data_IF_024267593459
#
_entry.id   IF_024267593459
#
_cell.length_a   1.000
_cell.length_b   1.000
_cell.length_c   1.000
_cell.angle_alpha   90.00
_cell.angle_beta   90.00
_cell.angle_gamma   90.00
#
_symmetry.space_group_name_H-M   'P 1'
#
loop_
_entity.id
_entity.type
_entity.pdbx_description
1 polymer ?
#
# COMPACT_ATOMS: atom_id res chain seq x y z
N UNK A 1 6.46 15.98 -4.90
CA UNK A 1 7.75 15.95 -5.81
C UNK A 1 7.27 14.49 -5.92
N UNK A 2 7.14 13.77 -7.18
CA UNK A 2 7.21 12.73 -7.52
C UNK A 2 8.76 11.66 -7.06
N UNK A 3 8.09 10.47 -7.03
CA UNK A 3 9.84 9.26 -7.10
C UNK A 3 10.38 9.26 -8.09
N UNK A 4 11.73 9.23 -8.48
CA UNK A 4 12.20 9.25 -9.04
C UNK A 4 12.77 7.16 -9.50
N UNK A 5 13.22 7.21 -10.74
CA UNK A 5 13.44 6.22 -10.99
C UNK A 5 14.46 5.25 -10.15
N UNK A 6 15.94 6.31 -10.18
CA UNK A 6 16.56 6.20 -8.95
C UNK A 6 15.79 5.36 -7.70
N UNK A 7 15.28 6.12 -7.17
CA UNK A 7 14.65 6.03 -5.85
C UNK A 7 13.51 4.23 -5.96
N UNK A 8 13.03 4.39 -7.03
CA UNK A 8 12.17 3.25 -7.40
C UNK A 8 13.14 2.11 -7.30
N UNK A 9 13.67 2.34 -8.34
CA UNK A 9 15.24 0.93 -8.13
C UNK A 9 15.90 0.40 -6.99
N UNK A 10 15.75 1.89 -5.89
CA UNK A 10 16.32 1.35 -4.65
C UNK A 10 15.50 0.34 -3.76
N UNK A 11 14.30 0.93 -3.98
CA UNK A 11 12.99 0.48 -3.25
C UNK A 11 13.10 -0.86 -3.35
N UNK A 12 13.22 -1.36 -4.69
CA UNK A 12 13.38 -2.59 -5.37
C UNK A 12 14.14 -3.55 -4.83
N UNK A 13 15.37 -3.05 -4.68
CA UNK A 13 16.48 -3.25 -4.64
C UNK A 13 17.20 -3.81 -2.81
N UNK A 14 16.23 -3.47 -2.28
CA UNK A 14 16.00 -3.25 -0.72
C UNK A 14 15.30 -4.46 -0.41
N UNK A 15 13.86 -4.38 -0.82
CA UNK A 15 12.90 -5.13 -0.79
C UNK A 15 13.48 -6.83 -1.14
N UNK A 16 13.93 -6.82 -1.86
CA UNK A 16 14.60 -8.33 -2.63
C UNK A 16 15.83 -8.42 -2.26
N UNK A 17 16.59 -7.47 -1.41
CA UNK A 17 17.76 -8.30 -0.40
C UNK A 17 17.08 -8.93 0.73
N UNK A 18 16.27 -8.19 1.12
CA UNK A 18 15.38 -8.39 2.56
C UNK A 18 14.71 -10.33 2.27
N UNK A 19 14.22 -10.18 1.17
CA UNK A 19 13.65 -11.29 1.03
C UNK A 19 14.56 -12.68 0.18
N UNK A 20 15.74 -12.27 0.14
CA UNK A 20 17.19 -13.09 0.05
C UNK A 20 17.44 -13.75 1.35
N UNK A 21 17.84 -15.36 1.29
CA UNK A 21 18.16 -16.62 2.26
C UNK A 21 19.62 -15.77 2.46
N UNK A 22 19.82 -15.61 3.63
CA UNK A 22 21.14 -14.55 4.26
C UNK A 22 21.56 -16.03 4.19
N UNK A 23 23.14 -15.93 3.80
CA UNK A 23 23.67 -17.19 3.48
C UNK A 23 24.88 -17.13 5.46
N UNK A 24 24.80 -16.68 6.14
CA UNK A 24 25.15 -16.53 7.85
C UNK A 24 24.49 -17.40 8.51
N UNK A 25 23.31 -18.27 8.46
CA UNK A 25 22.97 -19.09 8.51
C UNK A 25 24.42 -20.61 9.12
N UNK A 26 25.41 -20.28 8.90
CA UNK A 26 26.38 -21.49 9.53
C UNK A 26 25.47 -21.36 11.09
N UNK A 27 25.59 -22.55 11.85
CA UNK A 27 25.51 -22.96 13.10
C UNK A 27 26.57 -22.68 13.79
N UNK A 28 27.13 -21.44 13.91
CA UNK A 28 28.18 -21.63 15.43
C UNK A 28 27.22 -20.16 16.01
N UNK A 29 26.99 -20.57 16.80
CA UNK A 29 26.77 -19.94 18.65
C UNK A 29 27.66 -18.56 18.62
N UNK A 30 26.82 -17.19 18.46
CA UNK A 30 27.09 -16.32 19.04
C UNK A 30 25.86 -15.14 18.90
N UNK A 31 25.08 -15.09 19.73
CA UNK A 31 24.33 -14.09 20.11
C UNK A 31 24.69 -12.55 20.16
N UNK A 32 24.34 -12.28 18.49
CA UNK A 32 25.27 -11.07 18.27
C UNK A 32 23.41 -9.93 18.74
N UNK A 33 23.67 -9.46 19.81
CA UNK A 33 22.42 -8.58 20.10
C UNK A 33 22.39 -7.40 18.97
N UNK A 34 21.75 -7.17 17.80
CA UNK A 34 21.48 -6.08 16.84
C UNK A 34 20.92 -4.93 18.06
N UNK A 35 21.93 -4.45 18.68
CA UNK A 35 21.32 -3.04 19.32
C UNK A 35 21.17 -2.27 18.25
N UNK A 36 19.99 -1.44 18.03
CA UNK A 36 19.22 -0.66 17.41
C UNK A 36 19.96 0.31 16.71
N UNK A 37 20.63 0.61 15.60
CA UNK A 37 20.50 1.52 14.82
C UNK A 37 19.66 2.25 13.50
N UNK A 38 18.91 3.02 13.84
CA UNK A 38 17.76 3.42 12.95
C UNK A 38 18.05 4.16 11.87
N UNK A 39 19.87 4.31 11.27
CA UNK A 39 20.05 5.35 10.34
C UNK A 39 20.88 5.18 9.40
N UNK A 40 21.23 3.49 8.94
CA UNK A 40 21.88 2.93 8.07
C UNK A 40 20.70 2.16 7.05
N UNK A 41 20.57 2.19 6.13
CA UNK A 41 20.36 1.54 5.45
C UNK A 41 21.07 0.33 5.30
N UNK A 42 20.51 -0.66 5.52
CA UNK A 42 21.34 -2.24 5.82
C UNK A 42 21.84 -2.30 4.32
N UNK A 43 23.24 -2.79 3.79
CA UNK A 43 23.72 -2.68 3.07
C UNK A 43 22.91 -3.91 2.10
N UNK A 44 22.90 -4.30 0.89
CA UNK A 44 22.18 -5.19 0.36
C UNK A 44 23.40 -6.42 0.31
N UNK A 45 23.28 -7.43 1.48
CA UNK A 45 24.24 -7.90 1.60
C UNK A 45 25.13 -8.60 0.76
N UNK A 46 26.43 -8.82 0.58
CA UNK A 46 27.40 -9.39 -0.31
C UNK A 46 26.37 -10.60 -1.63
N UNK A 47 26.24 -11.67 -0.92
CA UNK A 47 25.61 -12.48 -1.68
C UNK A 47 24.68 -11.88 -2.41
N UNK A 48 23.72 -11.59 -1.73
CA UNK A 48 22.34 -10.56 -3.12
C UNK A 48 23.01 -10.21 -4.40
N UNK A 49 23.73 -9.14 -3.82
CA UNK A 49 24.28 -8.08 -5.59
C UNK A 49 25.35 -9.27 -5.90
N UNK A 50 26.24 -10.27 -5.67
CA UNK A 50 26.80 -11.29 -6.65
C UNK A 50 26.14 -11.97 -7.44
N UNK A 51 24.43 -12.47 -6.72
CA UNK A 51 23.58 -13.17 -7.81
C UNK A 51 22.97 -12.08 -8.76
N UNK A 52 23.01 -11.18 -8.24
CA UNK A 52 22.05 -9.93 -9.41
C UNK A 52 23.32 -9.58 -10.36
N UNK A 53 24.17 -9.65 -9.95
CA UNK A 53 25.27 -9.02 -10.98
C UNK A 53 25.49 -10.60 -11.73
N UNK A 54 25.75 -11.72 -11.35
CA UNK A 54 25.58 -12.68 -12.53
C UNK A 54 23.78 -12.94 -13.07
N UNK A 55 23.04 -12.86 -12.58
CA UNK A 55 21.63 -12.75 -13.64
C UNK A 55 21.71 -11.83 -15.06
N UNK A 56 22.16 -10.17 -14.25
CA UNK A 56 22.07 -9.32 -15.53
C UNK A 56 23.26 -9.44 -15.98
N UNK A 57 24.24 -9.88 -16.00
CA UNK A 57 25.69 -9.29 -16.48
C UNK A 57 26.05 -7.83 -16.60
N UNK A 58 25.61 -7.42 -15.64
CA UNK A 58 26.10 -6.12 -15.25
C UNK A 58 27.43 -6.03 -13.70
N UNK A 59 27.68 -5.38 -13.78
CA UNK A 59 29.18 -5.68 -12.76
C UNK A 59 28.51 -5.46 -11.21
N UNK A 60 28.77 -5.77 -10.32
CA UNK A 60 28.68 -5.33 -8.64
C UNK A 60 28.86 -4.16 -8.56
N UNK A 61 29.76 -3.39 -8.82
CA UNK A 61 30.75 -2.34 -8.48
C UNK A 61 29.25 -1.18 -9.24
N UNK A 62 28.99 -1.92 -10.68
CA UNK A 62 27.52 -0.62 -11.38
C UNK A 62 26.24 -0.93 -10.66
N UNK A 63 25.85 -1.79 -10.03
CA UNK A 63 24.71 -1.91 -9.03
C UNK A 63 24.97 -1.25 -7.86
N UNK A 64 26.23 -1.02 -7.17
CA UNK A 64 26.65 -0.53 -5.86
C UNK A 64 26.62 0.77 -6.00
N UNK A 65 27.17 1.73 -7.33
CA UNK A 65 26.84 2.91 -7.79
C UNK A 65 25.23 3.61 -7.73
N UNK A 66 24.44 2.88 -8.42
CA UNK A 66 23.35 3.04 -8.35
C UNK A 66 22.63 3.01 -7.15
N UNK A 67 23.03 1.75 -6.51
CA UNK A 67 22.25 1.27 -5.16
C UNK A 67 22.57 2.85 -4.17
N UNK A 68 23.79 3.66 -3.95
CA UNK A 68 24.55 4.46 -3.26
C UNK A 68 24.41 6.01 -3.98
N UNK A 69 23.41 6.04 -5.23
CA UNK A 69 22.88 7.29 -5.59
C UNK A 69 24.23 7.96 -6.65
N UNK A 70 25.17 6.80 -6.42
CA UNK A 70 26.52 7.62 -6.91
C UNK A 70 26.30 7.60 -8.73
N UNK A 71 25.41 7.00 -9.49
CA UNK A 71 25.18 6.70 -10.66
C UNK A 71 23.57 7.24 -10.96
N UNK A 72 23.13 7.66 -11.87
CA UNK A 72 21.59 7.57 -12.38
C UNK A 72 21.80 5.96 -13.22
N UNK A 73 20.93 5.02 -12.74
CA UNK A 73 20.56 3.50 -13.58
C UNK A 73 20.61 3.87 -15.06
N UNK A 74 21.19 3.14 -15.71
CA UNK A 74 21.44 2.85 -17.30
C UNK A 74 20.00 2.06 -17.34
N UNK A 75 19.68 2.26 -19.08
CA UNK A 75 18.49 1.55 -19.51
C UNK A 75 18.83 0.33 -19.35
N UNK A 76 19.95 -0.23 -19.45
CA UNK A 76 20.34 -2.02 -19.74
C UNK A 76 20.18 -2.49 -18.90
N UNK A 77 20.25 -1.03 -16.91
CA UNK A 77 20.08 -1.50 -15.48
C UNK A 77 18.30 -1.82 -15.27
N UNK A 78 17.82 -0.78 -15.75
CA UNK A 78 16.18 -0.51 -15.92
C UNK A 78 15.38 -1.97 -16.65
N UNK A 79 16.33 -2.57 -18.10
CA UNK A 79 15.20 -3.53 -18.17
C UNK A 79 16.02 -4.70 -17.67
N UNK A 80 17.02 -4.73 -17.43
CA UNK A 80 17.55 -6.30 -16.47
C UNK A 80 16.65 -6.25 -15.09
N UNK A 81 15.94 -5.37 -14.72
CA UNK A 81 15.33 -5.43 -13.30
C UNK A 81 13.97 -5.41 -14.09
N UNK A 82 13.35 -5.19 -15.56
CA UNK A 82 12.00 -4.97 -15.65
C UNK A 82 12.12 -6.98 -16.20
N UNK A 83 12.88 -7.44 -16.83
CA UNK A 83 13.04 -8.71 -16.99
C UNK A 83 13.40 -9.58 -16.24
N UNK A 84 14.03 -9.32 -14.95
CA UNK A 84 13.57 -10.36 -13.72
C UNK A 84 12.80 -10.30 -12.66
N UNK A 85 12.19 -9.36 -12.52
CA UNK A 85 11.08 -8.94 -12.00
C UNK A 85 9.75 -8.20 -12.85
N UNK A 86 8.71 -8.94 -13.86
CA UNK A 86 8.46 -8.31 -14.37
C UNK A 86 6.96 -7.98 -13.84
N UNK A 87 6.41 -8.37 -12.31
CA UNK A 87 5.25 -7.88 -12.26
C UNK A 87 5.82 -6.30 -11.36
N UNK A 88 7.42 -5.93 -11.38
CA UNK A 88 7.65 -4.82 -10.88
C UNK A 88 7.42 -3.95 -12.04
N UNK A 89 7.72 -4.01 -13.25
CA UNK A 89 8.07 -3.53 -14.73
C UNK A 89 7.60 -2.45 -14.86
N UNK A 90 6.32 -1.99 -15.08
CA UNK A 90 5.72 -0.69 -15.01
C UNK A 90 5.56 -0.13 -13.76
N UNK A 91 5.47 -0.23 -12.99
CA UNK A 91 5.81 0.73 -11.29
C UNK A 91 7.03 1.30 -11.59
N UNK A 92 8.16 0.06 -12.05
CA UNK A 92 9.58 0.76 -11.74
C UNK A 92 9.67 2.07 -13.36
N UNK A 93 8.93 1.80 -14.14
CA UNK A 93 8.95 2.60 -15.25
C UNK A 93 8.02 4.09 -14.58
N UNK A 94 6.64 3.76 -13.96
CA UNK A 94 6.25 5.25 -14.45
C UNK A 94 5.61 5.32 -13.39
N UNK A 95 6.21 5.07 -11.52
CA UNK A 95 6.44 5.25 -10.72
C UNK A 95 4.49 4.57 -10.11
N UNK A 96 3.33 4.56 -10.70
CA UNK A 96 2.22 3.75 -10.91
C UNK A 96 1.68 2.57 -10.66
N UNK A 97 1.33 1.99 -9.85
CA UNK A 97 0.97 0.12 -10.14
C UNK A 97 -0.35 0.28 -11.03
N UNK A 98 -0.77 -0.97 -11.47
CA UNK A 98 -1.77 -1.38 -12.08
C UNK A 98 -2.10 -3.11 -11.96
N UNK A 99 -2.22 -3.25 -10.37
CA UNK A 99 -2.35 -4.27 -9.81
C UNK A 99 -3.28 -5.47 -10.42
N UNK A 100 -4.66 -4.92 -11.22
CA UNK A 100 -5.58 -5.63 -11.54
C UNK A 100 -4.83 -6.69 -12.64
N UNK A 101 -3.94 -5.94 -13.45
CA UNK A 101 -3.31 -6.83 -14.67
C UNK A 101 -1.92 -7.87 -13.76
N UNK A 102 -1.61 -7.53 -12.91
CA UNK A 102 -0.52 -8.08 -11.67
C UNK A 102 0.82 -7.41 -12.04
N UNK A 103 0.45 -6.00 -12.06
CA UNK A 103 2.17 -4.64 -11.89
C UNK A 103 1.67 -4.35 -10.58
N UNK A 104 2.41 -4.47 -9.71
CA UNK A 104 2.86 -4.23 -8.39
C UNK A 104 3.92 -3.30 -8.21
N UNK A 105 3.76 -2.57 -6.94
CA UNK A 105 5.05 -2.05 -6.37
C UNK A 105 5.37 -3.15 -4.97
N UNK A 106 7.09 -2.58 -4.46
CA UNK A 106 7.60 -3.50 -3.76
C UNK A 106 6.38 -3.16 -2.07
N UNK A 107 6.76 -4.39 -1.30
CA UNK A 107 5.95 -4.13 0.24
C UNK A 107 6.62 -2.32 1.07
N UNK A 108 7.80 -1.88 0.11
CA UNK A 108 8.49 -1.05 0.95
C UNK A 108 8.03 0.06 -0.05
N UNK A 109 7.38 0.29 -0.95
CA UNK A 109 7.16 1.08 -1.59
C UNK A 109 5.66 1.95 -1.00
N UNK A 110 5.53 3.11 -1.27
CA UNK A 110 4.84 4.05 -1.14
C UNK A 110 3.83 4.38 -2.41
N UNK A 111 2.81 3.95 -2.85
CA UNK A 111 1.62 3.91 -3.88
C UNK A 111 0.86 4.28 -3.94
N UNK A 112 0.36 5.46 -5.37
CA UNK A 112 -1.02 6.13 -5.50
C UNK A 112 -1.12 6.03 -6.82
N UNK A 113 -2.53 5.92 -7.07
CA UNK A 113 -3.33 5.75 -6.54
C UNK A 113 -4.37 4.93 -5.90
N UNK A 114 -3.66 3.51 -6.30
CA UNK A 114 -3.82 2.30 -6.03
C UNK A 114 -2.93 2.05 -4.70
N UNK A 115 -3.44 1.33 -3.82
CA UNK A 115 -2.44 0.87 -2.59
C UNK A 115 -1.97 -0.54 -2.68
N UNK A 116 -1.39 -0.87 -1.66
CA UNK A 116 -0.32 -1.93 -2.20
C UNK A 116 -1.44 -3.62 -2.18
N UNK A 117 -1.31 -4.22 -3.21
CA UNK A 117 -1.52 -4.61 -3.78
C UNK A 117 -0.81 -6.03 -3.11
N UNK A 118 -1.37 -7.65 -2.91
CA UNK A 118 -0.68 -8.66 -2.54
C UNK A 118 -0.37 -9.03 -4.35
N UNK A 119 0.87 -9.77 -4.66
CA UNK A 119 0.91 -10.01 -5.64
C UNK A 119 0.22 -11.14 -6.13
N UNK A 120 -0.37 -10.90 -7.55
CA UNK A 120 -0.82 -12.52 -8.22
C UNK A 120 0.04 -13.54 -9.14
N UNK A 121 0.16 -14.62 -8.31
CA UNK A 121 0.73 -15.86 -8.92
C UNK A 121 0.72 -15.79 -10.43
N UNK A 122 -0.32 -15.87 -10.71
CA UNK A 122 -0.85 -16.18 -12.23
C UNK A 122 -0.13 -15.34 -13.10
N UNK A 123 -0.26 -13.96 -12.42
CA UNK A 123 0.27 -12.73 -13.47
C UNK A 123 1.72 -13.03 -13.35
N UNK A 124 2.35 -12.94 -12.40
CA UNK A 124 3.97 -13.13 -12.58
C UNK A 124 4.28 -14.80 -13.40
N UNK A 125 3.45 -15.57 -13.35
CA UNK A 125 3.57 -16.92 -14.11
C UNK A 125 3.87 -16.82 -15.74
N UNK A 126 2.50 -15.94 -15.97
CA UNK A 126 2.15 -15.57 -17.23
C UNK A 126 3.25 -14.77 -17.76
N UNK A 127 3.47 -13.56 -17.38
CA UNK A 127 4.66 -12.88 -17.29
C UNK A 127 6.41 -13.52 -17.79
N UNK A 128 6.61 -14.25 -16.72
CA UNK A 128 8.12 -15.37 -16.84
C UNK A 128 7.87 -16.40 -18.00
N UNK A 129 6.55 -16.78 -18.21
CA UNK A 129 7.00 -16.99 -19.13
C UNK A 129 6.63 -16.63 -20.93
N UNK A 130 6.14 -15.95 -20.71
CA UNK A 130 5.66 -14.71 -21.79
C UNK A 130 7.65 -14.30 -22.37
N UNK A 131 8.39 -13.81 -21.07
CA UNK A 131 9.55 -13.43 -21.55
C UNK A 131 10.29 -14.81 -22.05
N UNK A 132 10.20 -15.58 -21.70
CA UNK A 132 10.97 -16.88 -22.40
C UNK A 132 10.53 -16.86 -23.59
N UNK A 133 9.30 -17.59 -24.15
CA UNK A 133 8.76 -17.35 -25.63
C UNK A 133 9.37 -16.24 -26.21
N UNK A 134 9.25 -15.16 -25.36
CA UNK A 134 9.74 -13.72 -26.42
C UNK A 134 11.06 -13.98 -26.67
N UNK A 135 11.64 -14.32 -25.98
CA UNK A 135 13.33 -14.89 -25.88
C UNK A 135 13.82 -15.49 -26.87
N UNK A 136 12.77 -16.97 -26.75
CA UNK A 136 13.18 -17.86 -28.17
C UNK A 136 12.54 -17.47 -29.61
N UNK A 137 11.62 -15.94 -29.89
CA UNK A 137 11.38 -15.88 -31.05
C UNK A 137 12.49 -14.88 -31.32
N UNK A 138 12.91 -14.38 -31.02
CA UNK A 138 14.51 -13.88 -31.66
C UNK A 138 15.48 -14.48 -31.96
N UNK A 139 15.67 -15.68 -30.85
CA UNK A 139 16.92 -16.92 -31.11
C UNK A 139 16.40 -17.86 -32.40
N UNK A 140 14.72 -18.32 -32.97
CA UNK A 140 14.52 -18.56 -33.91
C UNK A 140 14.22 -18.03 -35.02
N UNK A 141 13.98 -17.05 -34.71
CA UNK A 141 13.79 -16.17 -36.44
C UNK A 141 15.20 -15.91 -36.72
N UNK A 142 16.66 -16.17 -36.62
CA UNK A 142 17.61 -15.93 -37.14
C UNK A 142 18.16 -14.24 -37.19
N UNK A 143 17.27 -13.62 -36.75
CA UNK A 143 17.72 -12.39 -37.14
C UNK A 143 19.03 -11.76 -36.06
N UNK A 144 20.01 -10.83 -36.60
CA UNK A 144 21.00 -10.84 -36.02
C UNK A 144 20.75 -9.51 -35.04
N UNK A 145 21.27 -9.84 -33.48
CA UNK A 145 20.78 -8.47 -32.19
C UNK A 145 21.68 -7.65 -32.19
N UNK A 146 23.13 -8.38 -32.59
CA UNK A 146 24.03 -7.37 -32.86
C UNK A 146 23.87 -6.33 -33.64
N UNK A 147 23.33 -6.21 -34.49
CA UNK A 147 22.53 -5.35 -36.18
C UNK A 147 21.76 -4.61 -35.48
N UNK A 148 21.84 -3.14 -34.88
CA UNK A 148 20.63 -2.45 -34.35
C UNK A 148 19.74 -1.87 -35.57
N UNK A 149 20.31 -2.05 -36.76
CA UNK A 149 18.90 -1.74 -38.03
C UNK A 149 18.29 -3.03 -38.19
N UNK A 150 18.58 -4.46 -38.11
CA UNK A 150 18.07 -5.61 -38.68
C UNK A 150 17.07 -5.68 -36.90
N UNK A 151 17.48 -5.49 -35.99
CA UNK A 151 17.11 -5.65 -34.60
C UNK A 151 15.81 -4.90 -34.74
N UNK A 152 16.08 -3.56 -34.86
CA UNK A 152 14.75 -2.80 -35.23
C UNK A 152 13.86 -3.01 -36.38
N UNK A 153 14.38 -3.39 -37.51
CA UNK A 153 13.60 -3.74 -38.56
C UNK A 153 12.63 -5.06 -38.31
N UNK A 154 12.94 -5.99 -37.39
CA UNK A 154 12.25 -7.15 -37.21
C UNK A 154 11.48 -6.91 -35.72
N UNK A 155 11.26 -5.65 -35.59
CA UNK A 155 10.88 -5.86 -34.10
C UNK A 155 9.57 -4.39 -34.63
N UNK A 156 9.58 -4.18 -36.19
CA UNK A 156 9.21 -3.17 -36.70
C UNK A 156 8.03 -3.98 -37.64
N UNK A 157 6.55 -3.42 -37.32
CA UNK A 157 5.35 -3.57 -38.16
C UNK A 157 5.44 -2.57 -39.42
N UNK A 158 5.52 -2.86 -40.77
CA UNK A 158 5.16 -1.40 -41.57
C UNK A 158 3.84 -1.51 -42.46
N UNK A 159 3.44 -0.09 -42.32
CA UNK A 159 2.16 -0.50 -43.00
C UNK A 159 2.10 0.30 -44.40
N UNK A 160 2.67 -0.50 -45.49
CA UNK A 160 2.41 0.02 -46.81
C UNK A 160 0.72 -0.24 -47.23
N UNK A 161 0.58 0.85 -47.71
CA UNK A 161 -0.46 0.94 -48.63
C UNK A 161 -1.91 0.45 -47.71
N UNK A 162 -1.91 1.26 -46.36
CA UNK A 162 -2.75 0.78 -45.39
C UNK A 162 -3.38 -0.74 -44.82
N UNK A 163 -1.94 -1.61 -44.91
CA UNK A 163 -2.92 -2.74 -44.21
C UNK A 163 -0.73 -3.00 -43.44
N UNK A 164 -1.51 -3.67 -42.33
CA UNK A 164 0.05 -3.88 -41.70
C UNK A 164 0.34 -4.98 -41.91
N UNK A 165 2.24 -5.06 -42.41
CA UNK A 165 2.98 -5.94 -42.81
C UNK A 165 3.41 -6.80 -41.75
N UNK A 166 3.86 -8.16 -41.69
CA UNK A 166 4.48 -8.63 -40.43
C UNK A 166 5.84 -8.76 -40.58
N UNK A 167 6.12 -8.74 -39.46
CA UNK A 167 7.95 -8.20 -39.92
C UNK A 167 8.75 -9.87 -40.13
N UNK A 168 9.91 -10.14 -40.25
CA UNK A 168 10.41 -11.27 -40.34
C UNK A 168 10.41 -12.39 -39.15
N UNK A 169 10.24 -12.07 -37.88
CA UNK A 169 9.73 -12.43 -36.50
C UNK A 169 8.55 -12.85 -36.95
N UNK A 170 7.94 -12.85 -37.78
CA UNK A 170 6.10 -13.76 -37.86
C UNK A 170 6.44 -15.47 -38.28
N UNK A 171 7.34 -15.76 -39.23
CA UNK A 171 7.39 -16.88 -39.52
C UNK A 171 8.00 -17.69 -38.05
N UNK A 172 8.80 -17.07 -37.39
CA UNK A 172 8.98 -18.04 -35.79
C UNK A 172 8.46 -17.79 -34.66
N UNK A 173 7.06 -16.78 -35.25
CA UNK A 173 6.33 -16.82 -33.65
C UNK A 173 5.35 -18.05 -34.53
N UNK A 174 4.72 -18.23 -35.66
CA UNK A 174 3.98 -19.20 -36.03
C UNK A 174 4.59 -20.55 -35.91
N UNK A 175 5.63 -20.84 -35.83
CA UNK A 175 6.40 -21.94 -35.52
C UNK A 175 6.97 -22.16 -33.58
N UNK A 176 6.82 -21.10 -33.21
CA UNK A 176 6.36 -21.43 -32.15
C UNK A 176 5.06 -21.65 -31.50
N UNK A 177 4.20 -21.16 -31.82
CA UNK A 177 2.37 -20.74 -31.68
C UNK A 177 2.39 -22.48 -31.27
N UNK A 178 2.87 -23.29 -32.32
CA UNK A 178 2.65 -24.56 -32.38
C UNK A 178 3.41 -25.54 -31.44
N UNK A 179 4.20 -24.59 -30.72
CA UNK A 179 4.87 -25.69 -29.52
C UNK A 179 4.37 -25.61 -28.03
N UNK A 180 4.67 -26.88 -27.43
CA UNK A 180 3.57 -27.10 -26.27
C UNK A 180 3.73 -26.04 -25.14
N UNK A 181 5.16 -25.23 -25.14
CA UNK A 181 5.51 -24.14 -24.00
C UNK A 181 4.35 -23.34 -24.17
N UNK A 182 4.06 -22.79 -25.64
CA UNK A 182 2.96 -21.79 -26.24
C UNK A 182 1.53 -21.84 -25.42
N UNK A 183 1.29 -23.46 -25.87
CA UNK A 183 -0.31 -24.16 -25.41
C UNK A 183 0.13 -23.75 -23.98
N UNK A 184 0.62 -23.98 -22.84
CA UNK A 184 1.22 -23.75 -21.87
C UNK A 184 1.10 -22.06 -21.13
N UNK A 185 1.51 -21.66 -21.95
CA UNK A 185 0.90 -19.92 -21.68
C UNK A 185 -0.37 -19.63 -21.83
N UNK A 186 -1.02 -20.41 -23.15
CA UNK A 186 -2.46 -19.66 -23.03
C UNK A 186 -3.51 -20.60 -21.59
N UNK A 187 -2.68 -21.88 -21.45
CA UNK A 187 -3.81 -22.38 -20.56
C UNK A 187 -3.57 -20.93 -19.29
N UNK A 188 -2.28 -20.75 -19.14
CA UNK A 188 -1.77 -20.00 -17.79
C UNK A 188 -2.74 -18.63 -17.87
N UNK A 189 -3.01 -18.17 -18.78
CA UNK A 189 -3.27 -16.86 -19.48
C UNK A 189 -4.54 -17.24 -19.44
N UNK A 190 -5.04 -18.02 -19.20
CA UNK A 190 -6.81 -19.03 -18.92
C UNK A 190 -7.42 -18.64 -18.14
N UNK A 191 -6.57 -19.06 -17.17
CA UNK A 191 -6.51 -19.42 -16.04
C UNK A 191 -6.56 -18.09 -15.09
N UNK A 192 -5.68 -17.93 -15.39
CA UNK A 192 -5.29 -15.87 -14.74
C UNK A 192 -6.81 -15.38 -14.89
N UNK A 193 -6.92 -15.34 -15.92
CA UNK A 193 -8.15 -14.46 -16.38
C UNK A 193 -9.54 -14.91 -15.63
N UNK A 194 -9.70 -16.04 -15.52
CA UNK A 194 -10.59 -17.19 -14.77
C UNK A 194 -10.53 -16.36 -12.81
N UNK A 195 -9.32 -16.13 -12.39
CA UNK A 195 -9.16 -15.87 -11.20
C UNK A 195 -9.16 -13.87 -10.98
N UNK A 196 -9.03 -13.57 -12.47
CA UNK A 196 -9.05 -11.97 -12.50
C UNK A 196 -10.89 -11.64 -12.28
N UNK A 197 -11.48 -12.49 -13.13
CA UNK A 197 -13.25 -11.67 -13.02
C UNK A 197 -13.35 -11.91 -11.43
N UNK A 198 -13.12 -12.88 -10.13
CA UNK A 198 -13.18 -12.88 -8.68
C UNK A 198 -12.82 -11.93 -7.85
N UNK A 199 -11.24 -12.02 -8.60
CA UNK A 199 -11.01 -10.58 -7.91
C UNK A 199 -11.22 -8.95 -8.01
N UNK A 200 -11.77 -9.00 -9.44
CA UNK A 200 -12.48 -7.95 -9.95
C UNK A 200 -13.73 -7.80 -8.82
N UNK A 201 -14.61 -8.55 -8.72
CA UNK A 201 -15.59 -8.82 -8.33
C UNK A 201 -15.54 -8.28 -6.89
N UNK A 202 -14.56 -8.92 -6.04
CA UNK A 202 -13.69 -8.72 -4.52
C UNK A 202 -13.43 -6.96 -5.00
N UNK A 203 -12.41 -6.39 -5.27
CA UNK A 203 -12.71 -5.05 -5.60
C UNK A 203 -13.60 -3.91 -5.69
N UNK A 204 -14.29 -4.66 -6.70
CA UNK A 204 -15.26 -4.22 -6.78
C UNK A 204 -17.11 -4.14 -6.74
N UNK A 205 -17.41 -4.28 -5.57
CA UNK A 205 -18.56 -5.48 -4.96
C UNK A 205 -19.85 -4.46 -5.65
N UNK A 206 -20.89 -5.22 -5.76
CA UNK A 206 -21.87 -4.93 -6.85
C UNK A 206 -22.97 -3.45 -5.79
N UNK A 207 -22.47 -4.10 -4.38
CA UNK A 207 -23.27 -3.38 -3.38
C UNK A 207 -22.06 -3.18 -2.82
N UNK A 208 -22.31 -1.75 -1.53
CA UNK A 208 -21.20 -1.66 -0.67
C UNK A 208 -21.56 -2.73 0.33
N UNK A 209 -22.87 -3.38 1.03
CA UNK A 209 -22.83 -4.04 1.66
C UNK A 209 -22.55 -5.39 1.06
N UNK A 210 -22.10 -5.77 -0.18
CA UNK A 210 -21.27 -6.84 0.14
C UNK A 210 -19.77 -6.97 0.19
N UNK A 211 -19.07 -6.29 0.89
CA UNK A 211 -18.07 -6.04 0.95
C UNK A 211 -17.87 -7.32 2.11
N UNK A 212 -16.60 -8.24 1.94
CA UNK A 212 -16.71 -8.93 2.71
C UNK A 212 -16.62 -8.47 4.14
N UNK A 213 -16.10 -7.61 3.98
CA UNK A 213 -15.20 -6.95 5.84
C UNK A 213 -16.82 -6.15 6.48
N UNK A 214 -17.63 -5.45 5.76
CA UNK A 214 -19.02 -5.11 6.54
C UNK A 214 -19.50 -6.07 7.09
N UNK A 215 -19.28 -7.86 6.86
CA UNK A 215 -19.55 -8.73 7.28
C UNK A 215 -18.83 -9.05 8.48
N UNK A 216 -17.50 -9.00 8.04
CA UNK A 216 -16.67 -9.49 9.16
C UNK A 216 -16.52 -8.64 10.58
N UNK A 217 -17.20 -7.00 10.07
CA UNK A 217 -16.92 -6.38 11.13
C UNK A 217 -18.47 -6.14 12.25
N UNK A 218 -19.36 -6.79 11.26
CA UNK A 218 -20.65 -6.84 12.11
C UNK A 218 -20.56 -8.40 12.49
N UNK A 219 -19.53 -9.46 12.62
CA UNK A 219 -19.53 -10.74 12.90
C UNK A 219 -18.60 -10.41 14.11
N UNK A 220 -17.33 -9.70 14.26
CA UNK A 220 -16.37 -8.85 14.72
C UNK A 220 -16.84 -8.30 15.98
N UNK A 221 -18.61 -7.86 15.83
CA UNK A 221 -19.28 -7.18 17.19
C UNK A 221 -19.55 -8.18 17.66
N UNK A 222 -19.83 -9.49 17.43
CA UNK A 222 -20.84 -10.42 17.61
C UNK A 222 -19.93 -11.34 18.62
N UNK A 223 -18.80 -11.07 18.20
CA UNK A 223 -17.62 -11.99 19.17
C UNK A 223 -16.78 -10.91 19.74
N UNK A 224 -16.81 -11.20 20.99
CA UNK A 224 -15.81 -10.60 21.81
C UNK A 224 -14.30 -10.15 21.49
N UNK A 225 -13.53 -9.10 21.29
CA UNK A 225 -12.36 -8.75 20.68
C UNK A 225 -11.29 -9.75 21.08
N UNK A 226 -10.83 -10.12 20.42
CA UNK A 226 -9.64 -11.70 20.47
C UNK A 226 -9.15 -11.55 19.70
N UNK A 227 -7.94 -10.53 20.37
CA UNK A 227 -6.06 -10.66 19.73
C UNK A 227 -6.60 -8.72 18.75
N UNK A 228 -4.88 -8.00 19.77
CA UNK A 228 -4.52 -7.23 18.95
C UNK A 228 -3.41 -7.55 17.87
N UNK A 229 -4.33 -7.29 17.02
CA UNK A 229 -3.56 -7.03 15.13
C UNK A 229 -2.15 -6.48 15.66
N UNK A 230 -0.75 -6.70 15.67
CA UNK A 230 0.15 -5.91 15.70
C UNK A 230 0.31 -5.09 14.21
N UNK A 231 0.35 -3.89 14.98
CA UNK A 231 0.91 -2.53 13.95
C UNK A 231 0.10 -2.02 12.77
N UNK A 232 -1.25 -2.18 12.76
CA UNK A 232 -2.36 -1.85 11.95
C UNK A 232 -1.98 -0.03 11.78
N UNK A 233 -1.82 0.45 10.70
CA UNK A 233 -1.65 2.24 10.51
C UNK A 233 -3.20 2.58 10.97
N UNK A 234 -3.60 3.85 11.84
CA UNK A 234 -4.55 3.83 12.51
C UNK A 234 -5.58 4.81 11.55
N UNK A 235 -4.76 5.25 10.40
CA UNK A 235 -5.22 6.04 8.98
C UNK A 235 -5.90 5.31 8.37
N UNK A 236 -6.00 3.80 8.28
CA UNK A 236 -6.07 2.95 7.15
C UNK A 236 -7.10 1.91 7.76
N UNK A 237 -7.22 1.63 8.96
CA UNK A 237 -8.34 1.02 9.72
C UNK A 237 -9.70 1.17 8.93
N UNK A 238 -10.07 2.36 8.51
CA UNK A 238 -11.10 2.32 7.66
C UNK A 238 -11.33 1.30 6.61
N UNK A 239 -10.37 0.95 5.77
CA UNK A 239 -10.04 0.49 4.81
C UNK A 239 -9.73 -1.40 4.89
N UNK A 240 -10.85 -1.63 3.54
CA UNK A 240 -10.53 -3.10 4.22
C UNK A 240 -8.99 -3.54 2.90
N UNK A 241 -8.01 -4.86 3.27
CA UNK A 241 -6.71 -5.06 2.72
C UNK A 241 -6.94 -5.09 1.20
N UNK A 242 -8.33 -5.49 0.90
CA UNK A 242 -8.97 -5.81 -0.62
C UNK A 242 -9.27 -4.61 -1.30
N UNK A 243 -9.46 -3.28 -0.80
CA UNK A 243 -9.69 -1.91 -1.41
C UNK A 243 -8.37 -1.85 -2.27
N UNK A 244 -8.53 -1.60 -3.48
CA UNK A 244 -7.11 -1.58 -4.61
C UNK A 244 -6.95 0.07 -4.20
N UNK A 245 -8.07 1.26 -4.10
CA UNK A 245 -7.61 2.52 -3.94
C UNK A 245 -7.69 2.96 -2.96
N UNK A 246 -7.19 3.91 -2.65
CA UNK A 246 -7.34 5.13 -1.11
C UNK A 246 -9.23 5.32 -1.39
N UNK A 247 -9.50 4.88 0.52
CA UNK A 247 -11.31 5.12 0.35
C UNK A 247 -11.14 6.47 0.99
N UNK A 248 -11.64 7.68 1.32
CA UNK A 248 -11.60 8.85 2.21
C UNK A 248 -12.05 8.10 3.55
N UNK A 249 -11.61 8.63 4.61
CA UNK A 249 -12.48 8.56 5.55
C UNK A 249 -14.16 9.15 5.35
N UNK A 250 -14.68 8.55 6.06
CA UNK A 250 -16.01 9.37 6.01
C UNK A 250 -15.68 9.97 6.92
N UNK A 251 -16.29 11.67 6.93
CA UNK A 251 -15.86 12.29 8.11
C UNK A 251 -15.68 11.73 9.53
N UNK A 252 -14.94 11.85 10.23
CA UNK A 252 -14.87 11.29 11.73
C UNK A 252 -16.02 12.48 12.33
N UNK A 253 -17.16 11.91 12.75
CA UNK A 253 -18.15 13.13 13.39
C UNK A 253 -17.76 14.61 14.20
N UNK A 254 -16.88 13.99 14.80
CA UNK A 254 -16.05 15.16 15.44
C UNK A 254 -15.11 15.96 14.66
N UNK A 255 -14.48 15.65 13.33
CA UNK A 255 -13.97 16.34 12.62
C UNK A 255 -14.80 17.04 11.27
N UNK A 256 -15.89 16.58 11.24
CA UNK A 256 -16.84 17.37 11.11
C UNK A 256 -17.64 18.36 12.20
N UNK A 257 -17.90 17.88 12.74
CA UNK A 257 -18.38 18.76 13.94
C UNK A 257 -17.72 20.03 14.29
N UNK A 258 -16.27 19.85 14.33
CA UNK A 258 -14.98 21.02 14.51
C UNK A 258 -14.83 21.95 13.22
N UNK A 259 -14.92 20.86 11.50
CA UNK A 259 -14.69 22.63 10.32
C UNK A 259 -16.07 22.88 10.70
N UNK A 260 -17.22 22.26 10.76
CA UNK A 260 -18.66 23.35 10.87
C UNK A 260 -18.76 24.31 12.52
N UNK A 261 -18.02 24.11 13.18
CA UNK A 261 -17.65 24.84 14.59
C UNK A 261 -16.70 26.17 14.36
N UNK A 262 -15.62 25.72 13.03
CA UNK A 262 -14.50 26.64 12.79
C UNK A 262 -15.25 27.35 11.11
N UNK A 263 -16.47 27.00 10.68
CA UNK A 263 -16.90 27.67 9.58
C UNK A 263 -18.09 28.58 10.12
N UNK A 264 -18.36 29.89 9.93
CA UNK A 264 -19.49 30.88 10.10
C UNK A 264 -20.90 29.74 10.09
N UNK A 265 -21.69 30.11 10.51
CA UNK A 265 -23.04 29.66 9.98
C UNK A 265 -23.93 30.09 8.87
N UNK A 266 -23.55 31.62 8.52
CA UNK A 266 -23.56 31.71 7.37
C UNK A 266 -23.07 31.26 5.89
N UNK A 267 -22.36 30.79 6.22
CA UNK A 267 -20.92 30.22 5.12
C UNK A 267 -21.84 28.55 4.99
N UNK A 268 -22.32 27.77 5.93
CA UNK A 268 -22.89 26.49 5.45
C UNK A 268 -23.65 26.43 4.20
N UNK A 269 -23.88 25.28 3.90
CA UNK A 269 -24.47 24.69 3.06
C UNK A 269 -26.15 24.81 3.48
N UNK A 270 -27.10 23.84 3.43
CA UNK A 270 -28.13 23.44 3.80
C UNK A 270 -28.14 22.14 3.99
N UNK A 271 -27.70 21.31 3.23
CA UNK A 271 -27.25 20.26 3.45
C UNK A 271 -26.14 20.05 4.07
N UNK A 272 -25.13 20.60 4.76
CA UNK A 272 -24.29 20.41 5.50
C UNK A 272 -24.68 20.74 7.17
N UNK A 273 -25.86 21.64 7.16
CA UNK A 273 -26.64 21.56 8.01
C UNK A 273 -27.49 20.67 8.73
N UNK A 274 -28.22 20.06 7.54
CA UNK A 274 -28.64 18.75 8.00
C UNK A 274 -28.33 17.69 8.36
N UNK A 275 -26.28 17.45 7.63
CA UNK A 275 -25.68 16.67 8.10
C UNK A 275 -25.35 17.10 9.83
N UNK A 276 -25.30 17.61 10.41
CA UNK A 276 -24.82 18.76 11.37
C UNK A 276 -26.13 17.88 12.27
N UNK A 277 -27.01 18.71 11.74
CA UNK A 277 -28.37 17.98 12.49
C UNK A 277 -28.48 16.61 12.98
N UNK A 278 -28.71 15.65 11.57
CA UNK A 278 -28.22 13.99 11.98
C UNK A 278 -27.48 13.72 12.82
N UNK A 279 -26.00 14.57 12.46
CA UNK A 279 -25.26 14.12 13.83
C UNK A 279 -25.43 14.51 15.11
N UNK A 280 -25.90 15.11 15.32
CA UNK A 280 -25.77 15.65 16.80
C UNK A 280 -27.32 14.77 17.30
N UNK A 281 -28.40 14.49 16.59
CA UNK A 281 -29.14 13.59 16.89
C UNK A 281 -28.81 12.07 16.91
N UNK A 282 -27.45 11.89 16.22
CA UNK A 282 -26.98 10.01 16.41
C UNK A 282 -26.21 10.29 18.07
N UNK A 283 -25.59 11.14 18.38
CA UNK A 283 -24.59 11.32 19.15
C UNK A 283 -25.52 10.37 20.79
N UNK A 284 -24.21 9.57 21.56
CA UNK A 284 -25.03 9.02 22.54
C UNK A 284 -24.70 10.13 24.11
N UNK A 285 -25.25 9.69 24.61
CA UNK A 285 -25.72 10.45 25.88
C UNK A 285 -24.08 11.07 26.54
N UNK A 286 -23.39 9.97 26.51
CA UNK A 286 -21.58 10.54 27.39
C UNK A 286 -21.49 11.20 26.34
N UNK A 287 -21.51 10.79 24.93
CA UNK A 287 -20.96 11.69 23.98
C UNK A 287 -21.08 13.04 23.69
N UNK A 288 -22.88 13.23 24.10
CA UNK A 288 -23.30 14.71 24.18
C UNK A 288 -23.15 15.19 26.04
N UNK A 289 -22.63 14.60 27.04
CA UNK A 289 -22.46 14.94 28.28
C UNK A 289 -20.72 15.57 28.18
N UNK A 290 -20.04 15.30 26.87
CA UNK A 290 -19.00 15.37 27.03
C UNK A 290 -18.66 16.88 26.59
N UNK A 291 -19.40 17.12 25.55
CA UNK A 291 -19.70 17.85 24.40
C UNK A 291 -20.35 19.34 25.15
N UNK A 292 -21.09 18.79 25.97
CA UNK A 292 -21.65 19.79 26.82
C UNK A 292 -21.13 20.36 28.33
N UNK A 293 -20.37 19.38 28.52
CA UNK A 293 -19.00 19.95 29.90
C UNK A 293 -18.51 21.24 28.98
N UNK A 294 -18.18 20.76 27.88
CA UNK A 294 -17.17 21.48 27.22
C UNK A 294 -17.19 23.00 26.95
N UNK A 295 -18.60 23.09 26.49
CA UNK A 295 -19.50 24.21 26.61
C UNK A 295 -19.66 25.31 27.30
N UNK A 296 -20.02 24.11 28.41
CA UNK A 296 -20.42 24.98 29.82
C UNK A 296 -18.83 25.83 30.56
N UNK A 297 -17.99 24.46 30.44
CA UNK A 297 -16.44 25.32 30.69
C UNK A 297 -15.69 26.54 30.33
N UNK A 298 -16.43 27.02 29.01
CA UNK A 298 -16.24 27.79 28.39
C UNK A 298 -16.87 28.75 28.14
N UNK A 299 -18.18 28.68 29.05
CA UNK A 299 -19.21 29.80 29.60
C UNK A 299 -20.18 29.68 28.23
N UNK A 300 -20.71 29.04 27.47
CA UNK A 300 -20.91 28.80 26.61
C UNK A 300 -22.52 27.89 27.22
N UNK A 301 -23.43 28.99 27.32
CA UNK A 301 -24.69 28.23 27.80
C UNK A 301 -25.67 27.11 26.50
N UNK A 302 -25.15 26.24 27.06
CA UNK A 302 -26.03 24.71 26.33
C UNK A 302 -27.22 25.54 25.39
N UNK A 303 -27.97 26.28 26.36
CA UNK A 303 -29.87 26.65 26.31
C UNK A 303 -29.85 27.41 24.74
N UNK A 304 -28.63 28.36 24.62
CA UNK A 304 -28.58 28.97 23.23
C UNK A 304 -27.80 27.78 22.05
N UNK A 305 -27.77 26.84 22.23
CA UNK A 305 -27.36 25.56 21.33
C UNK A 305 -28.96 25.19 21.27
N UNK A 306 -29.31 24.67 22.18
CA UNK A 306 -30.70 23.57 22.54
C UNK A 306 -32.09 24.26 23.73
N UNK A 307 -32.47 24.79 23.08
CA UNK A 307 -33.90 25.81 23.89
C UNK A 307 -34.64 24.34 24.63
N UNK A 308 -35.64 24.32 25.97
CA UNK A 308 -35.86 23.86 26.46
C UNK A 308 -37.28 23.33 25.74
N UNK A 309 -37.71 24.00 25.09
CA UNK A 309 -38.63 24.16 24.00
C UNK A 309 -39.04 22.78 22.82
N UNK A 310 -39.72 21.76 23.07
CA UNK A 310 -39.81 20.91 21.98
C UNK A 310 -40.20 21.17 20.75
N UNK A 311 -39.31 21.20 19.95
CA UNK A 311 -39.58 21.64 18.14
C UNK A 311 -38.66 22.98 17.38
N UNK A 312 -38.01 23.79 18.33
CA UNK A 312 -37.27 24.65 17.77
C UNK A 312 -36.10 24.45 18.04
N UNK A 313 -34.93 24.15 17.15
CA UNK A 313 -33.51 24.33 17.20
C UNK A 313 -33.34 25.62 16.64
N UNK A 314 -32.68 26.72 17.61
CA UNK A 314 -32.32 28.08 16.67
C UNK A 314 -30.57 27.73 16.90
N UNK A 315 -30.03 27.63 16.22
CA UNK A 315 -28.40 27.73 15.91
C UNK A 315 -28.18 29.67 16.00
N UNK A 316 -28.54 29.80 17.16
CA UNK A 316 -28.02 31.27 17.96
C UNK A 316 -26.40 31.74 17.46
N UNK A 317 -26.24 32.17 16.40
CA UNK A 317 -25.14 33.16 16.01
C UNK A 317 -24.01 33.30 17.26
N UNK A 318 -22.68 32.38 17.42
CA UNK A 318 -22.20 33.46 18.00
C UNK A 318 -20.27 32.86 17.66
N UNK A 319 -19.68 33.71 17.02
CA UNK A 319 -18.69 33.98 16.23
C UNK A 319 -17.69 34.05 17.80
N UNK A 320 -17.17 32.26 17.73
CA UNK A 320 -15.79 31.90 18.69
C UNK A 320 -14.65 32.69 18.03
N UNK A 321 -13.94 33.04 18.73
CA UNK A 321 -12.51 33.31 18.06
C UNK A 321 -11.91 32.57 18.21
N UNK A 322 -10.65 32.93 17.17
CA UNK A 322 -9.88 31.74 17.10
C UNK A 322 -8.94 31.43 18.02
N UNK A 323 -8.65 32.05 19.16
CA UNK A 323 -7.85 31.65 20.12
C UNK A 323 -9.03 30.96 20.99
N UNK A 324 -9.94 30.94 21.06
CA UNK A 324 -11.10 30.41 21.56
C UNK A 324 -11.01 28.72 21.09
N UNK A 325 -10.98 28.69 19.94
CA UNK A 325 -10.41 27.06 19.29
C UNK A 325 -9.32 26.64 19.47
N UNK A 326 -8.34 27.19 19.35
CA UNK A 326 -6.82 27.02 19.64
C UNK A 326 -6.92 26.08 21.25
N UNK A 327 -7.86 27.15 22.18
CA UNK A 327 -7.97 26.24 23.87
C UNK A 327 -8.53 25.17 23.50
N UNK A 328 -9.81 24.59 22.67
CA UNK A 328 -10.41 23.91 22.57
C UNK A 328 -9.57 22.51 21.93
N UNK A 329 -8.63 22.94 21.26
CA UNK A 329 -7.48 21.81 20.63
C UNK A 329 -6.41 21.43 21.45
N UNK A 330 -6.15 22.17 22.35
CA UNK A 330 -5.46 22.37 23.33
C UNK A 330 -5.94 21.36 24.72
N UNK A 331 -7.13 21.56 24.88
CA UNK A 331 -7.69 20.86 25.82
C UNK A 331 -8.26 19.47 25.88
N UNK A 332 -8.80 18.94 24.65
CA UNK A 332 -9.06 18.12 23.96
C UNK A 332 -7.46 16.98 23.68
N UNK A 333 -6.04 17.68 23.54
CA UNK A 333 -5.12 17.60 23.83
C UNK A 333 -4.74 17.01 25.09
N UNK A 334 -4.66 17.92 25.80
CA UNK A 334 -4.27 17.67 27.30
C UNK A 334 -5.27 16.72 28.07
N UNK A 335 -6.48 16.12 28.08
CA UNK A 335 -7.54 14.92 28.13
C UNK A 335 -6.82 13.73 27.66
N UNK A 336 -6.20 13.47 26.58
CA UNK A 336 -5.42 12.46 26.08
C UNK A 336 -4.13 12.47 26.74
N UNK A 337 -3.57 13.19 27.05
CA UNK A 337 -2.49 12.91 27.73
C UNK A 337 -2.21 12.71 28.94
N UNK A 338 -3.38 12.59 29.75
CA UNK A 338 -3.83 12.84 31.60
C UNK A 338 -4.20 11.97 31.79
N UNK A 339 -4.82 10.62 30.38
CA UNK A 339 -4.99 9.06 30.79
C UNK A 339 -3.82 8.97 31.12
N UNK A 340 -3.97 7.73 32.72
CA UNK A 340 -2.66 7.06 32.85
C UNK A 340 -2.60 6.01 31.85
N UNK A 341 -1.24 6.08 31.68
CA UNK A 341 -0.60 4.66 31.08
C UNK A 341 -1.06 3.81 32.19
N UNK A 342 -1.62 2.73 31.98
CA UNK A 342 -1.92 1.63 32.85
C UNK A 342 -0.30 0.71 33.12
N UNK A 343 0.32 1.09 34.11
CA UNK A 343 1.57 0.89 34.36
C UNK A 343 1.11 -0.64 34.43
N UNK A 344 1.50 -1.59 33.90
CA UNK A 344 1.40 -3.01 34.22
C UNK A 344 2.23 -3.01 35.61
N UNK A 345 2.24 -3.63 36.63
CA UNK A 345 3.03 -4.25 37.38
C UNK A 345 3.66 -4.81 36.98
N UNK A 346 5.51 -4.95 37.16
CA UNK A 346 6.32 -5.46 37.00
C UNK A 346 6.57 -6.88 37.91
N UNK A 347 6.05 -8.03 37.26
CA UNK A 347 6.12 -9.73 37.65
C UNK A 347 7.36 -9.92 38.54
N UNK A 348 7.39 -9.59 40.25
CA UNK A 348 8.01 -10.00 40.89
C UNK A 348 8.28 -11.49 40.60
N UNK A 349 10.01 -11.97 40.80
CA UNK A 349 10.17 -13.24 40.58
C UNK A 349 10.57 -14.02 42.06
N UNK A 350 9.29 -15.43 42.09
CA UNK A 350 9.49 -15.81 43.26
C UNK A 350 11.06 -16.65 43.79
N UNK A 351 12.28 -16.30 44.15
CA UNK A 351 13.37 -17.08 44.58
C UNK A 351 12.90 -18.08 45.26
N UNK A 352 12.86 -19.20 44.74
CA UNK A 352 12.78 -20.58 45.72
C UNK A 352 14.26 -20.92 46.09
N UNK A 353 13.93 -20.66 47.95
CA UNK A 353 14.53 -21.10 49.01
C UNK A 353 15.43 -22.64 49.02
N UNK A 354 16.19 -23.16 48.18
CA UNK A 354 17.00 -24.69 49.02
C UNK A 354 17.81 -24.52 50.41
N UNK A 355 16.95 -25.25 51.21
CA UNK A 355 17.69 -25.37 52.42
C UNK A 355 18.16 -26.85 52.20
N UNK A 356 19.55 -27.01 52.52
CA UNK A 356 20.24 -28.13 52.87
C UNK A 356 19.98 -29.20 53.76
N UNK A 357 20.13 -30.30 53.64
CA UNK A 357 20.11 -31.21 55.15
C UNK A 357 20.02 -32.94 54.56
N UNK A 358 20.95 -33.33 54.87
CA UNK A 358 21.54 -34.43 55.65
C UNK A 358 20.27 -35.87 55.03
#
# INVERSE_FOLDING_TARGET
MATTIEDRMILLLNEQAHLAPSEDNKPNGEHRRSSGSLLLRPDPGRGYMGRLAAYTRISIQRWRKVFHRRQRPTPDMIEALARLFPHYAFWLITGITDAVNGHVAPDNAQTFPERLYAQSDGASQYFRKSLILFRRLFEESGVNLEDDHQRMYAAQRTRPLAHWHDSPLVDAAYRISQSTEYYELREIWTSREKYRVDDLKRIWPTSSDDRPWVQHAKDAKEQSPSFPVLGGDLRTAHQAHCDLYYVPRLPCPTRFALSVLNTLPAELACDELEHLRTWLKRLRDDDLSVFFQYLEHHGIDRKLIFPSESGTIRFAWLGMAESEIDRFVNYVRSLRSSRPRDSYPARTGGRLASQPGA
#
